data_IF_128156329877
#
_entry.id   IF_128156329877
#
_cell.length_a   1.000
_cell.length_b   1.000
_cell.length_c   1.000
_cell.angle_alpha   90.00
_cell.angle_beta   90.00
_cell.angle_gamma   90.00
#
_symmetry.space_group_name_H-M   'P 1'
#
loop_
_entity.id
_entity.type
_entity.pdbx_description
1 polymer ?
#
# COMPACT_ATOMS: atom_id res chain seq x y z
N UNK A 1 6.17 -22.79 -6.39
CA UNK A 1 6.30 -21.53 -6.35
C UNK A 1 7.26 -21.15 -5.69
N UNK A 2 8.23 -20.07 -5.96
CA UNK A 2 9.10 -19.22 -4.28
C UNK A 2 7.77 -18.45 -3.92
N UNK A 3 7.79 -18.03 -2.83
CA UNK A 3 6.74 -17.24 -2.16
C UNK A 3 7.02 -15.90 -2.87
N UNK A 4 8.50 -15.61 -3.44
CA UNK A 4 8.55 -13.96 -3.68
C UNK A 4 8.55 -13.86 -5.21
N UNK A 5 8.63 -15.05 -5.76
CA UNK A 5 7.95 -15.10 -7.17
C UNK A 5 6.44 -15.11 -7.17
N UNK A 6 5.76 -15.64 -6.35
CA UNK A 6 4.15 -15.60 -6.20
C UNK A 6 3.90 -14.39 -5.93
N UNK A 7 3.90 -13.75 -4.95
CA UNK A 7 3.77 -12.10 -4.64
C UNK A 7 3.82 -11.23 -5.59
N UNK A 8 5.46 -11.63 -6.35
CA UNK A 8 5.58 -10.50 -7.55
C UNK A 8 4.23 -10.25 -8.85
N UNK A 9 4.72 -12.27 -9.58
CA UNK A 9 3.09 -12.31 -10.15
C UNK A 9 1.52 -11.59 -10.10
N UNK A 10 1.26 -12.07 -8.69
CA UNK A 10 -0.09 -11.95 -8.09
C UNK A 10 -0.12 -9.86 -8.19
N UNK A 11 0.92 -9.58 -7.23
CA UNK A 11 0.74 -8.08 -7.62
C UNK A 11 0.55 -7.14 -9.16
N UNK A 12 2.12 -7.91 -10.24
CA UNK A 12 1.51 -7.15 -11.45
C UNK A 12 0.08 -7.66 -12.03
N UNK A 13 -0.40 -8.64 -11.77
CA UNK A 13 -1.47 -9.31 -12.34
C UNK A 13 -2.59 -8.02 -11.75
N UNK A 14 -2.57 -7.53 -10.38
CA UNK A 14 -3.40 -6.70 -9.58
C UNK A 14 -3.59 -5.71 -10.64
N UNK A 15 -2.56 -5.15 -10.49
CA UNK A 15 -2.33 -3.73 -11.23
C UNK A 15 -2.32 -3.84 -12.98
N UNK A 16 -2.52 -5.02 -13.36
CA UNK A 16 -3.42 -5.24 -15.04
C UNK A 16 -4.60 -4.95 -14.76
N UNK A 17 -5.40 -5.61 -13.97
CA UNK A 17 -6.33 -5.40 -13.82
C UNK A 17 -7.03 -3.97 -13.25
N UNK A 18 -6.32 -3.15 -12.75
CA UNK A 18 -6.78 -1.83 -12.28
C UNK A 18 -6.43 -1.32 -13.62
N UNK A 19 -5.39 -1.63 -14.29
CA UNK A 19 -5.67 -0.66 -15.71
C UNK A 19 -5.75 -0.83 -16.54
N UNK A 20 -6.54 -1.97 -16.79
CA UNK A 20 -7.84 -2.58 -17.94
C UNK A 20 -8.84 -1.59 -17.48
N UNK A 21 -9.39 -1.19 -16.15
CA UNK A 21 -10.63 -0.55 -15.89
C UNK A 21 -10.23 1.08 -15.99
N UNK A 22 -9.51 1.64 -16.77
CA UNK A 22 -8.93 2.87 -17.51
C UNK A 22 -9.74 3.70 -17.48
N UNK A 23 -10.78 3.36 -18.40
CA UNK A 23 -11.67 4.07 -19.09
C UNK A 23 -12.90 4.09 -18.04
N UNK A 24 -13.07 3.39 -17.34
CA UNK A 24 -14.18 3.42 -16.03
C UNK A 24 -13.86 4.23 -15.00
N UNK A 25 -12.28 4.62 -14.81
CA UNK A 25 -11.87 5.37 -14.08
C UNK A 25 -11.95 6.77 -15.09
N UNK A 26 -11.73 6.68 -15.98
CA UNK A 26 -11.44 8.42 -16.80
C UNK A 26 -13.01 8.90 -16.61
N UNK A 27 -14.01 7.84 -16.27
CA UNK A 27 -15.52 8.23 -16.01
C UNK A 27 -15.78 9.31 -14.30
N UNK A 28 -14.61 8.43 -13.64
CA UNK A 28 -14.79 9.36 -12.43
C UNK A 28 -14.08 10.30 -12.80
N UNK A 29 -13.02 10.03 -13.20
CA UNK A 29 -11.63 11.85 -13.30
C UNK A 29 -12.80 12.69 -13.77
N UNK A 30 -13.82 12.29 -14.96
CA UNK A 30 -14.71 13.68 -15.55
C UNK A 30 -15.09 14.15 -14.50
N UNK A 31 -16.31 13.41 -13.33
CA UNK A 31 -16.68 14.14 -12.37
C UNK A 31 -16.32 14.67 -11.30
N UNK A 32 -14.91 14.57 -11.21
CA UNK A 32 -13.87 15.20 -10.67
C UNK A 32 -13.59 16.35 -11.04
N UNK A 33 -13.15 16.05 -12.40
CA UNK A 33 -12.86 17.34 -13.05
C UNK A 33 -13.83 18.53 -13.28
N UNK A 34 -15.24 17.88 -13.30
CA UNK A 34 -16.42 18.80 -13.80
C UNK A 34 -16.41 19.47 -12.22
N UNK A 35 -16.49 18.80 -10.94
CA UNK A 35 -16.85 19.51 -9.35
C UNK A 35 -15.67 21.29 -9.34
N UNK A 36 -14.04 20.15 -9.82
CA UNK A 36 -13.21 21.63 -9.77
C UNK A 36 -13.40 22.67 -10.43
N UNK A 37 -14.03 22.19 -11.61
CA UNK A 37 -14.17 23.35 -12.55
C UNK A 37 -15.44 24.39 -12.59
N UNK A 38 -16.03 23.61 -11.37
CA UNK A 38 -17.22 24.27 -10.98
C UNK A 38 -17.01 24.71 -9.45
N UNK A 39 -16.12 24.91 -8.99
CA UNK A 39 -15.46 25.11 -7.32
C UNK A 39 -15.92 24.41 -6.53
N UNK A 40 -16.21 23.41 -6.76
CA UNK A 40 -16.78 21.90 -5.91
C UNK A 40 -15.24 21.31 -5.35
N UNK A 41 -15.92 20.43 -4.63
CA UNK A 41 -14.57 19.65 -3.31
C UNK A 41 -14.63 18.63 -4.05
N UNK A 42 -13.46 17.85 -4.53
CA UNK A 42 -13.28 16.41 -4.18
C UNK A 42 -12.72 15.63 -2.79
N UNK A 43 -13.07 15.05 -2.17
CA UNK A 43 -13.22 14.28 -1.04
C UNK A 43 -12.45 13.12 -1.28
N UNK A 44 -11.31 12.58 -0.76
CA UNK A 44 -10.82 11.32 -0.43
C UNK A 44 -10.69 10.87 0.79
N UNK A 45 -11.18 9.47 1.41
CA UNK A 45 -11.55 8.94 2.29
C UNK A 45 -11.47 7.61 2.04
N UNK A 46 -9.75 7.43 1.17
CA UNK A 46 -8.98 5.95 1.20
C UNK A 46 -8.06 5.39 2.20
N UNK A 47 -8.70 4.77 3.44
CA UNK A 47 -8.23 4.11 4.33
C UNK A 47 -8.11 2.74 4.73
N UNK A 48 -8.40 1.92 3.54
CA UNK A 48 -7.98 0.69 3.63
C UNK A 48 -6.42 0.44 3.07
N UNK A 49 -6.17 -0.40 3.66
CA UNK A 49 -4.23 -0.29 3.86
C UNK A 49 -4.34 0.34 4.76
N UNK A 50 -2.66 0.75 5.20
CA UNK A 50 -2.63 1.37 6.28
C UNK A 50 -1.38 2.24 5.44
N UNK A 51 -1.28 2.51 4.07
CA UNK A 51 -0.58 3.08 3.59
C UNK A 51 -1.27 4.05 2.84
N UNK A 52 -2.36 3.98 2.48
CA UNK A 52 -3.03 5.02 2.14
C UNK A 52 -3.36 6.15 2.34
N UNK A 53 -3.09 6.00 3.97
CA UNK A 53 -3.40 6.89 4.90
C UNK A 53 -2.55 8.03 5.29
N UNK A 54 -1.14 7.68 4.44
CA UNK A 54 -0.14 8.14 4.39
C UNK A 54 0.72 8.75 3.15
N UNK A 55 0.27 7.76 2.08
CA UNK A 55 0.31 8.03 0.71
C UNK A 55 -0.49 9.27 0.06
N UNK A 56 -1.67 9.65 0.48
CA UNK A 56 -2.50 9.93 -0.51
C UNK A 56 -2.41 11.45 0.39
N UNK A 57 -2.11 11.65 1.41
CA UNK A 57 -2.31 13.22 2.22
C UNK A 57 -1.69 14.13 1.45
N UNK A 58 -2.53 15.15 1.20
CA UNK A 58 -2.34 16.60 0.60
C UNK A 58 -0.49 17.00 0.06
N UNK A 59 0.37 17.13 1.62
CA UNK A 59 1.56 17.49 1.66
C UNK A 59 2.63 16.35 1.23
N UNK A 60 1.96 14.93 0.91
CA UNK A 60 2.86 14.06 -0.32
C UNK A 60 3.90 14.22 -1.20
N UNK A 61 4.59 14.43 -1.12
CA UNK A 61 5.47 14.98 -2.28
C UNK A 61 5.12 14.47 -3.50
N UNK A 62 4.89 15.21 -4.44
CA UNK A 62 4.62 14.74 -5.34
C UNK A 62 2.96 15.30 -5.92
N UNK A 63 2.31 15.15 -4.61
CA UNK A 63 0.50 14.95 -4.98
C UNK A 63 0.54 16.53 -5.18
N UNK A 64 -0.25 16.79 -6.59
CA UNK A 64 -0.89 18.03 -6.71
C UNK A 64 -1.74 18.43 -5.68
N UNK A 65 -2.45 17.93 -4.68
CA UNK A 65 -3.32 18.10 -3.96
C UNK A 65 -4.33 18.78 -4.37
N UNK A 66 -5.06 17.94 -5.73
CA UNK A 66 -6.51 18.27 -6.42
C UNK A 66 -7.67 17.95 -5.14
N UNK A 67 -7.53 16.73 -4.38
CA UNK A 67 -8.47 15.95 -3.63
C UNK A 67 -8.13 16.34 -2.55
N UNK A 68 -9.39 16.72 -1.34
CA UNK A 68 -9.48 17.17 0.12
C UNK A 68 -9.19 15.68 0.82
N UNK A 69 -7.68 15.02 1.31
CA UNK A 69 -7.94 14.14 1.88
C UNK A 69 -7.81 14.00 3.87
N UNK A 70 -9.10 13.54 3.79
CA UNK A 70 -10.29 13.70 5.05
C UNK A 70 -9.53 13.11 6.16
N UNK A 71 -8.41 11.99 6.48
CA UNK A 71 -7.66 11.46 7.15
C UNK A 71 -7.95 10.15 7.31
N UNK A 72 -6.81 9.73 8.48
CA UNK A 72 -6.90 8.13 8.45
C UNK A 72 -8.05 7.43 8.70
N UNK A 73 -9.12 7.98 9.37
CA UNK A 73 -10.10 7.18 9.64
C UNK A 73 -11.69 7.68 8.89
N UNK A 74 -12.91 6.87 9.11
CA UNK A 74 -14.03 7.25 8.13
C UNK A 74 -13.90 8.48 8.45
N UNK A 75 -14.55 9.63 7.29
CA UNK A 75 -15.18 10.75 7.66
C UNK A 75 -15.75 11.56 8.85
N UNK A 76 -15.59 12.49 9.53
CA UNK A 76 -16.05 12.83 10.60
C UNK A 76 -17.33 13.30 10.67
N UNK A 77 -19.01 13.73 11.32
CA UNK A 77 -19.65 14.58 11.33
C UNK A 77 -19.75 15.68 10.68
N UNK A 78 -18.65 16.29 10.66
CA UNK A 78 -18.36 17.70 10.77
C UNK A 78 -17.79 17.91 8.74
N UNK A 79 -16.46 16.67 8.93
CA UNK A 79 -16.09 16.59 7.02
C UNK A 79 -17.25 15.99 6.39
N UNK A 80 -18.25 15.45 6.59
CA UNK A 80 -19.83 15.30 5.84
C UNK A 80 -20.49 16.53 5.72
N UNK A 81 -20.77 17.09 6.79
CA UNK A 81 -21.58 18.46 7.32
C UNK A 81 -21.12 19.94 5.94
N UNK A 82 -19.90 19.51 6.00
CA UNK A 82 -18.73 20.70 4.61
C UNK A 82 -19.09 20.12 3.49
N UNK A 83 -19.59 19.14 3.25
CA UNK A 83 -19.57 18.63 1.60
C UNK A 83 -21.11 19.01 1.27
N UNK A 84 -21.31 19.37 -0.04
CA UNK A 84 -22.76 19.43 -0.32
C UNK A 84 -22.64 18.88 -1.93
N UNK A 85 -24.30 19.47 -2.30
CA UNK A 85 -24.14 18.82 -3.76
C UNK A 85 -23.20 19.74 -4.65
N UNK A 86 -22.60 18.34 -5.88
CA UNK A 86 -21.98 19.10 -6.65
C UNK A 86 -20.70 18.41 -6.58
N UNK A 87 -19.93 18.06 -5.02
CA UNK A 87 -19.09 17.84 -5.11
C UNK A 87 -19.33 16.10 -5.03
N UNK A 88 -17.46 15.97 -4.87
CA UNK A 88 -17.63 13.93 -5.39
C UNK A 88 -16.52 13.63 -3.44
N UNK A 89 -17.12 12.84 -3.15
CA UNK A 89 -16.06 11.95 -2.33
C UNK A 89 -15.90 10.42 -3.07
N UNK A 90 -14.37 10.03 -2.93
CA UNK A 90 -13.58 9.09 -3.02
C UNK A 90 -13.66 8.37 -1.60
N UNK A 91 -14.31 7.23 -1.49
CA UNK A 91 -14.20 6.64 -0.34
C UNK A 91 -14.22 4.91 -0.08
N UNK A 92 -13.88 4.21 0.91
CA UNK A 92 -14.14 2.68 0.76
C UNK A 92 -14.87 2.16 1.74
N UNK A 93 -16.09 3.38 2.18
CA UNK A 93 -16.82 3.40 3.62
C UNK A 93 -18.29 2.95 2.77
N UNK A 94 -19.19 1.70 4.03
CA UNK A 94 -20.16 1.68 3.58
C UNK A 94 -21.05 1.67 4.55
N UNK A 95 -21.29 2.46 5.14
CA UNK A 95 -22.12 3.48 5.87
C UNK A 95 -23.03 4.44 5.73
N UNK A 96 -24.17 4.68 6.79
CA UNK A 96 -25.61 5.32 6.79
C UNK A 96 -24.57 7.33 6.38
N UNK A 97 -23.65 7.68 6.81
CA UNK A 97 -23.28 8.99 6.64
C UNK A 97 -23.01 9.00 4.86
N UNK A 98 -22.49 7.96 4.16
CA UNK A 98 -21.84 7.70 2.60
C UNK A 98 -23.46 7.94 2.32
N UNK A 99 -24.14 6.73 2.53
CA UNK A 99 -25.48 6.86 1.68
C UNK A 99 -26.13 8.51 2.03
N UNK A 100 -26.29 8.79 3.15
CA UNK A 100 -26.86 10.50 3.43
C UNK A 100 -26.10 11.23 2.54
N UNK A 101 -24.94 11.18 2.47
CA UNK A 101 -24.20 12.04 1.65
C UNK A 101 -24.28 12.10 -0.13
N UNK A 102 -24.79 11.00 -0.08
CA UNK A 102 -25.35 10.37 -1.83
C UNK A 102 -26.27 11.12 -2.04
N UNK A 103 -26.98 10.88 -0.75
CA UNK A 103 -29.11 11.14 -1.78
C UNK A 103 -29.08 12.93 -1.35
N UNK A 104 -27.56 13.64 -0.96
CA UNK A 104 -28.19 15.37 -1.14
C UNK A 104 -27.55 15.82 -2.03
N UNK A 105 -26.91 14.70 -3.20
CA UNK A 105 -26.24 15.01 -4.47
C UNK A 105 -24.71 15.03 -4.67
N UNK A 106 -24.35 14.66 -3.49
CA UNK A 106 -22.79 14.47 -3.83
C UNK A 106 -22.55 13.52 -4.53
N UNK A 107 -21.48 13.20 -5.38
CA UNK A 107 -21.22 12.28 -6.11
C UNK A 107 -20.32 11.50 -5.94
N UNK A 108 -20.78 10.23 -5.04
CA UNK A 108 -20.03 9.45 -3.66
C UNK A 108 -19.22 8.07 -5.19
N UNK A 109 -18.39 7.65 -4.87
CA UNK A 109 -17.60 6.84 -5.68
C UNK A 109 -16.95 5.74 -4.28
N UNK A 110 -17.27 4.35 -4.62
CA UNK A 110 -17.24 3.57 -3.42
C UNK A 110 -15.86 2.54 -4.05
N UNK A 111 -15.11 2.67 -3.47
CA UNK A 111 -14.05 1.43 -3.97
C UNK A 111 -14.34 -0.06 -2.99
N UNK A 112 -14.21 -1.24 -4.06
CA UNK A 112 -14.44 -2.08 -3.13
C UNK A 112 -13.00 -2.56 -2.35
N UNK A 113 -12.92 -3.10 -1.15
CA UNK A 113 -11.91 -3.96 -0.57
C UNK A 113 -12.14 -4.68 -0.02
N UNK A 114 -11.11 -5.77 0.21
CA UNK A 114 -11.40 -6.66 1.30
C UNK A 114 -11.82 -6.56 2.52
N UNK A 115 -11.63 -5.14 2.87
CA UNK A 115 -12.66 -5.18 4.56
C UNK A 115 -14.11 -4.74 4.23
N UNK A 116 -14.59 -4.61 3.17
CA UNK A 116 -16.17 -4.27 2.81
C UNK A 116 -16.87 -5.39 2.13
N UNK A 117 -17.67 -6.06 2.97
CA UNK A 117 -18.28 -6.86 2.21
C UNK A 117 -19.04 -6.21 0.91
N UNK A 118 -19.06 -7.29 -0.17
CA UNK A 118 -18.71 -6.91 -1.58
C UNK A 118 -19.79 -7.60 -2.76
N UNK A 119 -19.98 -7.65 -4.09
CA UNK A 119 -20.79 -8.56 -4.76
C UNK A 119 -19.53 -9.67 -5.23
N UNK A 120 -18.39 -9.65 -4.91
CA UNK A 120 -17.36 -10.88 -5.21
C UNK A 120 -17.14 -11.37 -4.13
N UNK A 121 -17.74 -11.19 -2.74
CA UNK A 121 -17.20 -11.56 -1.74
C UNK A 121 -18.23 -12.96 -1.33
N UNK A 122 -17.39 -14.06 -0.97
CA UNK A 122 -18.43 -15.03 -1.09
C UNK A 122 -18.77 -14.98 0.49
N UNK A 123 -20.29 -15.40 0.54
CA UNK A 123 -21.27 -15.30 1.85
C UNK A 123 -20.56 -15.98 3.42
N UNK A 124 -20.32 -15.08 4.46
CA UNK A 124 -20.11 -15.30 5.23
C UNK A 124 -18.63 -15.57 5.53
N UNK A 125 -18.04 -14.81 4.53
CA UNK A 125 -16.19 -14.99 4.74
C UNK A 125 -16.05 -13.49 5.16
N UNK A 126 -16.53 -12.46 4.78
CA UNK A 126 -16.10 -11.05 5.37
C UNK A 126 -17.56 -10.50 6.71
N UNK A 127 -17.25 -9.72 7.60
CA UNK A 127 -18.45 -9.32 8.38
C UNK A 127 -19.60 -8.71 7.48
N UNK A 128 -20.58 -8.10 7.91
CA UNK A 128 -21.56 -7.79 7.46
C UNK A 128 -20.92 -6.40 7.23
N UNK A 129 -21.31 -5.50 6.32
CA UNK A 129 -21.35 -3.95 6.32
C UNK A 129 -22.81 -3.78 7.17
N UNK A 130 -22.76 -2.49 7.47
CA UNK A 130 -23.65 -1.63 8.32
C UNK A 130 -25.38 -2.02 7.43
N UNK A 131 -26.05 -2.40 8.17
CA UNK A 131 -27.29 -2.83 7.78
C UNK A 131 -27.54 -3.31 6.65
N UNK A 132 -26.15 -4.49 6.71
CA UNK A 132 -26.26 -5.50 5.43
C UNK A 132 -25.95 -5.10 4.00
N UNK A 133 -25.82 -3.82 3.76
CA UNK A 133 -25.59 -2.54 2.99
C UNK A 133 -24.85 -3.51 1.78
N UNK A 134 -24.50 -3.20 0.82
CA UNK A 134 -23.38 -3.45 -0.44
C UNK A 134 -23.17 -2.22 -1.14
N UNK A 135 -21.65 -1.44 -1.24
CA UNK A 135 -21.08 -0.60 -2.14
C UNK A 135 -22.22 -0.10 -2.96
N UNK A 136 -23.05 -0.55 -3.38
CA UNK A 136 -23.81 -0.08 -4.79
C UNK A 136 -24.89 0.21 -3.74
N UNK A 137 -25.45 -0.20 -2.79
CA UNK A 137 -26.74 0.57 -2.26
C UNK A 137 -26.36 1.71 -1.37
N UNK A 138 -24.85 2.38 -0.92
CA UNK A 138 -24.92 4.02 -0.73
C UNK A 138 -23.81 4.68 -1.76
N UNK A 139 -23.15 3.75 -3.06
CA UNK A 139 -22.75 4.82 -3.89
C UNK A 139 -23.25 5.05 -5.41
N UNK A 140 -22.75 6.15 -5.50
CA UNK A 140 -23.09 6.61 -7.44
C UNK A 140 -22.37 5.87 -7.84
N UNK A 141 -21.25 5.49 -7.97
CA UNK A 141 -20.29 4.62 -8.50
C UNK A 141 -19.65 3.46 -7.41
N UNK A 142 -19.48 2.53 -8.35
CA UNK A 142 -18.72 1.28 -7.46
C UNK A 142 -17.51 1.21 -8.67
N UNK A 143 -16.27 1.38 -7.92
CA UNK A 143 -14.97 0.88 -8.81
C UNK A 143 -14.20 -0.39 -7.77
N UNK A 144 -14.24 -1.51 -8.81
CA UNK A 144 -13.05 -2.61 -8.52
C UNK A 144 -12.10 -2.40 -8.48
N UNK A 145 -11.86 -2.53 -6.72
CA UNK A 145 -10.37 -2.75 -6.97
C UNK A 145 -9.63 -3.92 -7.25
N UNK A 146 -9.94 -5.11 -7.69
CA UNK A 146 -9.46 -6.30 -7.96
C UNK A 146 -8.45 -6.62 -6.53
N UNK A 147 -8.48 -5.96 -5.58
CA UNK A 147 -8.02 -6.99 -4.49
C UNK A 147 -8.96 -8.02 -4.15
N UNK A 148 -8.20 -9.06 -3.93
CA UNK A 148 -9.02 -10.38 -3.22
C UNK A 148 -9.78 -9.78 -1.76
N UNK A 149 -10.69 -10.50 -1.65
CA UNK A 149 -11.41 -10.81 -0.68
C UNK A 149 -10.77 -11.07 0.99
N UNK A 150 -9.97 -12.07 0.76
CA UNK A 150 -8.61 -12.37 1.57
C UNK A 150 -7.45 -11.60 1.80
N UNK A 151 -7.46 -10.57 0.84
CA UNK A 151 -6.03 -9.94 0.88
C UNK A 151 -5.11 -10.62 0.18
N UNK A 152 -4.20 -11.08 0.87
CA UNK A 152 -3.03 -12.08 0.52
C UNK A 152 -2.79 -12.22 -0.54
N UNK A 153 -1.76 -12.21 -1.45
CA UNK A 153 -1.03 -12.33 -2.21
C UNK A 153 -0.56 -13.84 -2.23
N UNK A 154 -0.48 -14.49 -1.45
CA UNK A 154 0.66 -15.24 -1.51
C UNK A 154 0.03 -16.85 -0.86
N UNK A 155 -0.10 -17.98 -1.50
CA UNK A 155 -0.66 -19.20 -0.91
C UNK A 155 0.94 -19.50 -0.74
N UNK A 156 0.59 -19.73 1.05
CA UNK A 156 2.05 -20.71 2.13
C UNK A 156 0.96 -22.02 2.23
N UNK A 157 1.75 -22.74 1.88
CA UNK A 157 1.48 -24.48 1.95
C UNK A 157 1.42 -24.86 3.68
N UNK A 158 2.35 -24.16 4.36
CA UNK A 158 2.57 -24.25 6.12
C UNK A 158 1.59 -23.62 6.71
N UNK A 159 0.92 -22.55 6.28
CA UNK A 159 -0.10 -21.89 6.82
C UNK A 159 -1.80 -21.45 6.08
N UNK A 160 -2.48 -22.68 6.09
CA UNK A 160 -2.86 -23.56 5.11
C UNK A 160 -4.49 -22.29 5.46
N UNK A 161 -4.67 -22.02 6.86
CA UNK A 161 -6.06 -20.91 7.00
C UNK A 161 -5.73 -19.59 6.03
N UNK A 162 -5.09 -19.66 5.28
CA UNK A 162 -4.89 -17.55 5.03
C UNK A 162 -3.69 -17.80 4.06
N UNK A 163 -4.33 -16.96 3.66
CA UNK A 163 -3.03 -16.14 2.15
C UNK A 163 -2.43 -15.16 2.51
N UNK A 164 -1.14 -15.15 2.73
CA UNK A 164 -0.15 -14.11 3.43
C UNK A 164 0.26 -13.24 2.10
N UNK A 165 0.44 -12.02 2.58
CA UNK A 165 1.09 -10.97 2.07
C UNK A 165 0.00 -10.02 1.58
N UNK A 166 -0.03 -8.86 2.01
CA UNK A 166 -1.27 -8.15 1.47
C UNK A 166 -0.92 -7.05 0.12
N UNK A 167 -2.37 -7.08 -0.61
CA UNK A 167 -2.06 -6.43 -1.83
C UNK A 167 -2.89 -4.75 -1.75
N UNK A 168 -3.71 -4.73 -0.65
CA UNK A 168 -5.04 -3.81 -0.90
C UNK A 168 -4.66 -2.32 -0.78
N UNK A 169 -2.98 -2.02 -0.29
CA UNK A 169 -2.68 -0.75 -0.26
C UNK A 169 -1.77 -0.53 -1.55
N UNK A 170 -1.62 -1.64 -2.59
CA UNK A 170 -0.69 -1.51 -3.95
C UNK A 170 -2.18 -1.05 -4.69
N UNK A 171 -3.21 -1.50 -4.71
CA UNK A 171 -4.34 -1.93 -5.12
C UNK A 171 -5.17 -0.01 -5.20
N UNK A 172 -5.45 0.37 -3.97
CA UNK A 172 -5.85 1.51 -3.53
C UNK A 172 -5.20 2.57 -3.98
N UNK A 173 -4.07 3.08 -3.84
CA UNK A 173 -3.29 3.86 -4.08
C UNK A 173 -3.31 3.88 -5.65
N UNK A 174 -2.62 2.57 -6.34
CA UNK A 174 -2.76 2.93 -8.13
C UNK A 174 -3.86 3.68 -8.53
N UNK A 175 -5.50 3.24 -7.91
CA UNK A 175 -6.49 3.83 -8.14
C UNK A 175 -6.59 5.26 -8.00
N UNK A 176 -6.36 5.45 -7.07
CA UNK A 176 -6.34 6.94 -6.46
C UNK A 176 -5.29 7.71 -7.62
N UNK A 177 -3.84 7.40 -7.21
CA UNK A 177 -3.26 7.77 -8.50
C UNK A 177 -3.29 8.40 -10.23
N UNK A 178 -4.69 6.98 -10.24
CA UNK A 178 -4.99 7.40 -11.71
C UNK A 178 -5.54 8.02 -12.15
N UNK A 179 -6.58 8.08 -11.10
CA UNK A 179 -7.97 9.16 -10.86
C UNK A 179 -7.11 11.12 -11.24
N UNK A 180 -6.33 10.68 -10.16
CA UNK A 180 -5.27 12.25 -9.93
C UNK A 180 -4.84 12.35 -11.30
N UNK A 181 -3.88 11.75 -11.89
CA UNK A 181 -3.41 11.74 -13.23
C UNK A 181 -4.22 12.25 -14.12
N UNK A 182 -5.59 11.99 -14.32
CA UNK A 182 -6.75 12.31 -15.51
C UNK A 182 -6.58 13.65 -14.92
N UNK A 183 -7.28 13.52 -14.28
CA UNK A 183 -7.81 15.27 -13.62
C UNK A 183 -7.29 16.00 -14.03
N UNK A 184 -5.61 15.85 -13.28
CA UNK A 184 -4.63 16.75 -13.64
C UNK A 184 -4.17 17.01 -14.53
N UNK A 185 -4.51 16.05 -15.68
CA UNK A 185 -4.10 16.77 -17.08
C UNK A 185 -5.36 17.44 -17.90
N UNK A 186 -6.40 16.77 -17.36
CA UNK A 186 -7.52 17.55 -17.76
C UNK A 186 -7.74 18.91 -17.57
N UNK A 187 -7.42 19.44 -16.24
CA UNK A 187 -7.61 20.44 -15.72
C UNK A 187 -6.19 21.28 -16.27
N UNK A 188 -5.15 20.88 -16.46
CA UNK A 188 -4.19 21.78 -17.76
C UNK A 188 -4.60 21.71 -18.78
N UNK A 189 -4.90 21.15 -19.72
CA UNK A 189 -5.54 21.04 -21.40
C UNK A 189 -6.96 21.02 -21.22
N UNK A 190 -7.66 21.34 -20.81
CA UNK A 190 -9.22 21.44 -21.05
C UNK A 190 -9.88 20.43 -21.56
N UNK A 191 -9.26 19.36 -21.49
CA UNK A 191 -9.89 18.16 -22.39
C UNK A 191 -10.52 17.05 -21.27
N UNK A 192 -11.13 16.47 -21.81
CA UNK A 192 -12.17 15.19 -21.10
C UNK A 192 -11.12 14.10 -20.54
N UNK A 193 -10.91 13.77 -19.76
CA UNK A 193 -10.60 12.32 -19.09
C UNK A 193 -11.06 10.75 -20.32
N UNK A 194 -9.86 10.66 -21.00
CA UNK A 194 -10.22 9.27 -21.24
C UNK A 194 -9.48 8.24 -20.63
N UNK A 195 -8.34 8.12 -20.05
CA UNK A 195 -8.17 6.58 -19.58
C UNK A 195 -6.59 6.45 -19.89
N UNK A 196 -6.21 7.54 -20.76
CA UNK A 196 -4.61 7.23 -21.36
C UNK A 196 -3.70 7.63 -20.08
N UNK A 197 -3.83 8.60 -19.55
CA UNK A 197 -3.08 9.53 -18.77
C UNK A 197 -2.75 9.08 -17.69
N UNK A 198 -3.87 8.08 -16.50
CA UNK A 198 -4.12 6.51 -15.74
C UNK A 198 -3.50 5.57 -16.27
N UNK A 199 -3.91 5.06 -17.38
CA UNK A 199 -3.26 4.13 -18.12
C UNK A 199 -2.14 4.29 -18.03
N UNK A 200 -1.20 4.90 -18.14
CA UNK A 200 0.46 5.80 -18.51
C UNK A 200 1.62 5.29 -17.24
N UNK A 201 0.31 5.68 -16.20
CA UNK A 201 0.51 5.76 -14.46
C UNK A 201 1.03 4.04 -14.20
N UNK A 202 0.14 3.38 -14.76
CA UNK A 202 0.53 1.99 -14.41
C UNK A 202 1.23 1.40 -15.34
N UNK A 203 1.70 1.79 -15.97
CA UNK A 203 2.32 1.19 -17.66
C UNK A 203 3.80 1.41 -16.87
N UNK A 204 4.23 2.44 -16.59
CA UNK A 204 4.99 3.00 -15.72
C UNK A 204 6.03 2.09 -14.36
N UNK A 205 4.44 1.94 -13.62
CA UNK A 205 4.99 1.08 -12.51
C UNK A 205 4.98 -0.36 -12.98
N UNK A 206 4.46 -1.32 -13.58
CA UNK A 206 4.66 -2.18 -14.25
C UNK A 206 6.09 -2.53 -15.00
N UNK A 207 6.55 -1.70 -15.69
CA UNK A 207 7.88 -1.73 -16.40
C UNK A 207 9.03 -1.32 -15.38
N UNK A 208 8.55 -0.62 -14.47
CA UNK A 208 9.76 -0.70 -13.34
C UNK A 208 9.72 -2.11 -12.32
N UNK A 209 8.42 -2.51 -12.19
CA UNK A 209 8.15 -3.61 -11.29
C UNK A 209 8.82 -4.72 -12.26
N UNK A 210 8.89 -4.76 -13.35
CA UNK A 210 9.35 -6.00 -14.31
C UNK A 210 10.91 -5.70 -14.33
N UNK A 211 11.67 -4.48 -14.31
CA UNK A 211 12.99 -4.55 -13.81
C UNK A 211 13.55 -4.76 -12.69
N UNK A 212 12.91 -4.47 -11.96
CA UNK A 212 13.32 -4.65 -10.08
C UNK A 212 13.52 -6.09 -10.58
N UNK A 213 12.11 -6.66 -10.52
CA UNK A 213 12.30 -8.27 -10.95
C UNK A 213 13.53 -9.15 -11.97
N UNK A 214 13.77 -8.78 -13.31
CA UNK A 214 14.60 -9.22 -14.16
C UNK A 214 16.28 -9.00 -13.47
N UNK A 215 16.19 -7.99 -13.06
CA UNK A 215 17.77 -7.42 -12.40
C UNK A 215 18.20 -7.35 -10.95
N UNK A 216 17.19 -7.42 -10.05
CA UNK A 216 17.42 -7.64 -8.44
C UNK A 216 17.17 -8.70 -8.06
N UNK A 217 16.29 -10.01 -8.30
CA UNK A 217 15.77 -11.48 -8.17
C UNK A 217 17.27 -11.87 -7.32
N UNK A 218 18.41 -11.81 -7.90
CA UNK A 218 19.14 -12.83 -7.59
C UNK A 218 19.70 -12.19 -5.97
N UNK A 219 19.69 -10.65 -6.01
CA UNK A 219 20.16 -9.94 -4.94
C UNK A 219 18.86 -10.23 -3.62
N UNK A 220 17.78 -10.31 -4.10
CA UNK A 220 16.27 -10.29 -3.28
C UNK A 220 16.25 -12.05 -2.86
N UNK A 221 16.79 -12.90 -3.14
CA UNK A 221 16.62 -14.04 -2.62
C UNK A 221 18.01 -14.46 -1.88
N UNK A 222 19.28 -13.87 -2.31
CA UNK A 222 20.47 -13.58 -1.34
C UNK A 222 19.92 -13.20 -0.02
N UNK A 223 19.28 -11.71 0.19
CA UNK A 223 18.91 -11.09 0.89
C UNK A 223 17.81 -11.99 2.09
N UNK A 224 16.64 -12.55 1.26
CA UNK A 224 16.16 -13.06 1.95
C UNK A 224 16.41 -14.27 2.93
N UNK A 225 17.68 -15.17 2.47
CA UNK A 225 18.03 -16.17 3.32
C UNK A 225 18.72 -15.47 4.42
N UNK A 226 19.29 -14.83 4.42
CA UNK A 226 20.11 -13.88 5.62
C UNK A 226 19.30 -13.00 6.63
N UNK A 227 18.04 -12.67 6.09
CA UNK A 227 17.13 -11.98 6.88
C UNK A 227 16.54 -13.73 7.45
N UNK A 228 15.99 -14.45 6.74
CA UNK A 228 15.76 -15.64 7.23
C UNK A 228 16.59 -16.70 8.44
N UNK A 229 17.70 -16.43 8.47
CA UNK A 229 18.62 -16.96 9.41
C UNK A 229 18.44 -16.25 10.32
N UNK A 230 18.72 -14.76 10.29
CA UNK A 230 19.22 -13.92 11.47
C UNK A 230 17.78 -13.76 12.27
N UNK A 231 16.40 -14.03 12.03
CA UNK A 231 15.20 -14.04 12.10
C UNK A 231 14.92 -15.36 13.25
N UNK A 232 15.35 -16.26 11.97
CA UNK A 232 15.21 -17.63 13.03
C UNK A 232 16.76 -17.98 14.34
N UNK A 233 17.68 -17.44 14.48
CA UNK A 233 18.47 -16.97 15.25
C UNK A 233 17.93 -16.24 16.44
N UNK A 234 17.03 -15.49 16.54
CA UNK A 234 16.38 -14.86 16.83
C UNK A 234 16.35 -13.05 17.32
N UNK A 235 16.42 -12.94 16.12
CA UNK A 235 16.61 -11.50 15.12
C UNK A 235 15.18 -10.62 15.12
N UNK A 236 15.49 -9.55 14.91
CA UNK A 236 13.32 -8.85 15.02
C UNK A 236 13.95 -7.90 13.68
N UNK A 237 13.10 -7.75 13.02
CA UNK A 237 12.38 -7.42 11.47
C UNK A 237 11.71 -6.04 11.68
N UNK A 238 12.71 -5.05 11.44
CA UNK A 238 12.27 -3.39 11.70
C UNK A 238 12.03 -2.71 9.91
N UNK A 239 10.99 -2.06 9.94
CA UNK A 239 10.68 -1.28 8.76
C UNK A 239 10.51 0.52 9.24
N UNK A 240 11.32 0.92 8.47
CA UNK A 240 10.81 2.40 8.82
C UNK A 240 11.13 3.08 7.18
N UNK A 241 9.75 4.32 7.50
CA UNK A 241 9.64 5.19 6.38
C UNK A 241 9.20 6.26 6.67
N UNK A 242 9.92 7.33 6.44
CA UNK A 242 9.62 8.49 6.78
C UNK A 242 8.15 9.48 6.64
N UNK A 243 7.71 8.56 5.02
CA UNK A 243 6.38 9.01 5.02
C UNK A 243 5.41 8.02 5.91
N UNK A 244 5.89 7.38 6.64
CA UNK A 244 4.98 5.90 7.44
C UNK A 244 4.15 5.68 6.54
N UNK A 245 4.20 5.45 5.16
CA UNK A 245 3.39 4.98 4.46
C UNK A 245 3.89 3.10 4.42
N UNK A 246 4.95 3.20 3.98
CA UNK A 246 5.26 1.27 4.08
C UNK A 246 5.62 0.56 5.34
N UNK A 247 5.95 1.50 6.49
CA UNK A 247 6.45 1.27 7.65
C UNK A 247 5.01 1.03 8.52
N UNK A 248 3.85 1.94 8.23
CA UNK A 248 2.47 1.20 8.78
C UNK A 248 1.87 0.28 8.12
N UNK A 249 2.14 0.14 6.34
CA UNK A 249 1.87 -1.08 5.81
C UNK A 249 2.49 -2.42 6.34
N UNK A 250 3.68 -2.54 6.73
CA UNK A 250 3.99 -3.66 7.39
C UNK A 250 3.95 -4.12 8.70
N UNK A 251 3.12 -3.25 9.31
CA UNK A 251 2.95 -3.01 10.66
C UNK A 251 1.35 -3.88 11.09
N UNK A 252 0.94 -4.56 11.65
CA UNK A 252 -0.56 -5.10 11.94
C UNK A 252 -1.39 -5.17 10.79
N UNK A 253 -0.59 -5.24 10.06
CA UNK A 253 -2.02 -5.41 8.64
C UNK A 253 -2.69 -6.50 8.93
N UNK A 254 -3.52 -6.49 8.00
CA UNK A 254 -4.57 -7.95 7.49
C UNK A 254 -3.59 -8.42 6.58
N UNK A 255 -2.97 -10.09 7.15
CA UNK A 255 -2.21 -10.98 5.90
C UNK A 255 -0.78 -10.60 6.01
N UNK A 256 -0.49 -9.53 6.98
CA UNK A 256 0.81 -8.78 7.28
C UNK A 256 1.73 -10.20 8.21
N UNK A 257 2.87 -9.90 8.29
CA UNK A 257 3.73 -10.49 9.32
C UNK A 257 3.44 -10.07 10.77
N UNK A 258 3.14 -11.44 11.45
CA UNK A 258 3.46 -10.44 12.91
C UNK A 258 4.49 -10.14 13.42
N UNK A 259 5.78 -10.55 13.02
CA UNK A 259 7.19 -10.11 13.58
C UNK A 259 7.32 -8.54 13.37
N UNK A 260 7.20 -7.95 11.78
CA UNK A 260 7.22 -6.69 11.72
C UNK A 260 7.17 -5.41 12.51
N UNK A 261 8.13 -5.06 12.84
CA UNK A 261 7.81 -4.02 13.71
C UNK A 261 7.09 -4.58 15.44
N UNK A 262 7.10 -5.63 15.51
CA UNK A 262 6.54 -6.30 16.54
C UNK A 262 7.40 -5.72 18.02
N UNK A 263 9.13 -5.52 17.64
CA UNK A 263 10.10 -5.15 18.33
C UNK A 263 10.62 -4.10 18.49
N UNK A 264 10.94 -3.48 19.36
CA UNK A 264 12.03 -2.75 19.11
C UNK A 264 13.60 -2.97 18.57
N UNK A 265 14.07 -2.65 17.63
CA UNK A 265 16.07 -2.28 17.18
C UNK A 265 16.40 -2.24 18.67
N UNK A 266 17.25 -3.27 18.94
CA UNK A 266 18.29 -3.80 20.30
C UNK A 266 19.93 -3.45 19.80
N UNK A 267 20.62 -2.83 21.16
CA UNK A 267 22.01 -2.78 20.57
C UNK A 267 22.47 -4.15 20.65
N UNK A 268 23.86 -4.01 20.45
CA UNK A 268 24.65 -4.80 19.78
C UNK A 268 24.88 -6.30 20.87
N UNK A 269 24.99 -5.49 21.73
CA UNK A 269 25.55 -6.31 23.18
C UNK A 269 24.19 -7.03 24.03
N UNK A 270 22.47 -6.94 23.04
CA UNK A 270 21.78 -7.73 23.42
C UNK A 270 20.88 -7.90 22.04
N UNK A 271 21.84 -8.18 21.07
CA UNK A 271 21.47 -9.16 20.21
C UNK A 271 20.53 -8.27 18.76
N UNK A 272 21.10 -6.83 19.08
CA UNK A 272 21.37 -6.04 17.41
C UNK A 272 21.93 -6.30 16.37
N UNK A 273 23.20 -7.12 16.43
CA UNK A 273 23.48 -8.08 15.51
C UNK A 273 22.68 -9.16 14.63
N UNK A 274 21.65 -9.67 15.54
CA UNK A 274 21.03 -10.27 14.39
C UNK A 274 19.70 -9.31 14.23
N UNK A 275 19.35 -8.36 14.30
CA UNK A 275 18.07 -8.10 13.85
C UNK A 275 18.51 -7.28 12.64
N UNK A 276 17.56 -7.38 11.72
CA UNK A 276 17.35 -6.78 9.90
C UNK A 276 16.63 -5.29 10.70
N UNK A 277 17.28 -4.37 9.77
CA UNK A 277 16.47 -3.10 9.55
C UNK A 277 16.11 -2.44 7.74
N UNK A 278 15.17 -2.77 7.50
CA UNK A 278 14.32 -2.02 6.33
C UNK A 278 14.20 -0.77 6.43
N UNK A 279 14.92 0.25 5.99
CA UNK A 279 14.46 1.64 5.35
C UNK A 279 13.74 1.99 3.36
N UNK A 280 12.58 2.05 3.52
CA UNK A 280 12.01 2.38 2.24
C UNK A 280 11.83 3.82 2.08
N UNK A 281 12.74 4.45 1.62
CA UNK A 281 13.32 5.69 1.42
C UNK A 281 12.16 6.33 0.29
N UNK A 282 11.21 7.11 0.38
CA UNK A 282 10.39 7.82 -0.57
C UNK A 282 11.12 9.48 -1.32
N UNK A 283 12.30 9.65 -1.06
CA UNK A 283 12.57 10.77 -1.66
C UNK A 283 14.38 10.32 -1.36
N UNK A 284 15.45 11.26 -2.26
CA UNK A 284 16.70 11.17 -2.65
C UNK A 284 17.69 11.62 -1.59
N UNK A 285 16.84 11.82 -0.69
CA UNK A 285 18.26 12.65 -0.01
C UNK A 285 17.59 13.01 1.97
N UNK A 286 16.80 11.91 2.09
CA UNK A 286 16.23 13.07 3.44
C UNK A 286 17.78 12.37 4.45
N UNK A 287 17.51 12.94 5.35
CA UNK A 287 18.21 13.02 6.38
C UNK A 287 17.57 12.36 7.31
N UNK A 288 16.94 11.76 7.71
CA UNK A 288 15.54 10.45 9.09
C UNK A 288 16.41 9.42 8.01
N UNK A 289 16.38 9.30 6.69
CA UNK A 289 16.76 7.75 6.17
C UNK A 289 18.56 7.36 7.14
N UNK A 290 19.05 8.62 6.73
CA UNK A 290 20.77 8.53 7.12
C UNK A 290 20.71 8.01 8.27
N UNK A 291 20.04 8.99 9.65
CA UNK A 291 19.71 8.93 10.71
C UNK A 291 19.59 7.16 11.04
N UNK A 292 18.30 7.16 10.45
CA UNK A 292 17.78 5.27 10.93
C UNK A 292 19.22 4.45 10.85
N UNK A 293 20.07 4.52 9.07
CA UNK A 293 21.09 4.13 9.05
C UNK A 293 21.80 3.60 9.81
N UNK A 294 22.54 5.39 9.87
CA UNK A 294 23.24 5.38 11.24
C UNK A 294 23.26 4.48 12.67
N UNK A 295 21.90 4.54 13.39
CA UNK A 295 21.59 4.15 14.23
C UNK A 295 21.52 2.52 13.96
N UNK A 296 21.00 2.01 13.32
CA UNK A 296 20.99 0.63 12.95
C UNK A 296 22.69 0.47 12.61
N UNK A 297 23.31 0.89 11.74
CA UNK A 297 24.72 0.34 11.80
C UNK A 297 25.70 0.23 13.86
N UNK A 298 25.17 1.18 14.43
CA UNK A 298 25.77 0.97 15.68
C UNK A 298 25.04 -0.37 16.85
N UNK A 299 24.03 -0.24 16.16
CA UNK A 299 23.55 -1.76 16.86
C UNK A 299 23.76 -2.58 16.18
N UNK A 300 24.43 -2.99 15.13
CA UNK A 300 24.98 -3.98 14.59
C UNK A 300 24.05 -5.13 13.52
N UNK A 301 22.88 -4.23 13.46
CA UNK A 301 21.55 -4.51 12.47
C UNK A 301 22.29 -4.86 10.80
N UNK A 302 21.90 -5.82 10.30
CA UNK A 302 21.54 -5.67 8.81
C UNK A 302 20.71 -4.66 8.11
N UNK A 303 21.63 -3.76 6.94
CA UNK A 303 20.71 -3.22 6.76
C UNK A 303 20.25 -2.66 5.90
N UNK A 304 18.76 -2.75 5.05
CA UNK A 304 18.39 -3.06 3.68
C UNK A 304 18.01 -1.76 3.44
N UNK A 305 18.15 -1.02 2.46
CA UNK A 305 17.38 0.33 1.87
C UNK A 305 17.20 -0.14 0.55
N UNK A 306 16.01 0.59 0.47
CA UNK A 306 15.01 0.63 -0.84
C UNK A 306 14.58 2.09 -1.38
N UNK A 307 14.87 2.34 -2.42
CA UNK A 307 14.39 4.03 -2.91
C UNK A 307 15.31 4.53 -4.16
N UNK A 308 15.06 5.35 -4.52
CA UNK A 308 15.55 5.89 -5.39
C UNK A 308 16.83 5.85 -5.69
N UNK A 309 17.21 5.14 -7.07
CA UNK A 309 19.03 4.87 -7.40
C UNK A 309 19.78 6.44 -6.86
N UNK A 310 19.30 7.59 -6.98
CA UNK A 310 20.37 8.53 -6.50
C UNK A 310 20.61 9.10 -5.28
N UNK A 311 20.00 8.11 -4.14
CA UNK A 311 19.99 7.87 -2.82
C UNK A 311 21.26 7.51 -2.14
N UNK A 312 22.08 8.02 -2.35
CA UNK A 312 23.34 7.67 -2.28
C UNK A 312 23.66 7.84 -1.20
N UNK A 313 23.41 8.64 -0.27
CA UNK A 313 23.90 8.60 1.46
C UNK A 313 23.29 7.69 2.11
N UNK A 314 21.66 6.98 1.68
CA UNK A 314 21.07 6.14 1.91
C UNK A 314 22.16 4.83 1.56
N UNK A 315 22.11 4.79 0.20
CA UNK A 315 22.64 3.46 -0.36
C UNK A 315 24.64 3.12 0.36
N UNK A 316 24.95 4.25 0.35
CA UNK A 316 26.34 3.84 1.04
C UNK A 316 26.44 2.98 2.63
N UNK A 317 25.22 3.70 3.54
CA UNK A 317 25.22 3.09 4.63
C UNK A 317 24.38 1.41 4.61
N UNK A 318 23.72 1.30 3.52
CA UNK A 318 23.32 -0.02 3.57
C UNK A 318 24.21 -1.24 3.10
N UNK A 319 23.58 -2.32 3.67
CA UNK A 319 24.64 -3.37 3.28
C UNK A 319 23.67 -3.88 2.04
N UNK A 320 22.85 -3.67 1.79
CA UNK A 320 21.79 -4.05 0.64
C UNK A 320 21.20 -3.18 -0.08
N UNK A 321 21.23 -2.70 -1.41
CA UNK A 321 20.25 -0.92 -1.74
C UNK A 321 19.52 -1.86 -2.48
N UNK A 322 18.59 -1.69 -2.85
CA UNK A 322 16.60 -2.14 -3.90
C UNK A 322 16.51 -0.87 -4.48
N UNK A 323 17.15 -0.37 -5.65
CA UNK A 323 16.55 0.66 -6.58
C UNK A 323 15.34 0.65 -7.22
N UNK A 324 14.02 1.73 -6.67
CA UNK A 324 13.06 1.56 -6.82
C UNK A 324 12.21 2.13 -8.55
N UNK A 325 14.01 2.20 -8.80
CA UNK A 325 13.57 2.89 -10.69
C UNK A 325 12.82 3.84 -10.44
N UNK A 326 12.71 4.77 -9.30
CA UNK A 326 11.82 6.31 -9.23
C UNK A 326 13.03 7.26 -9.00
N UNK A 327 13.22 7.71 -10.38
CA UNK A 327 14.13 8.61 -10.50
C UNK A 327 13.99 10.35 -10.19
N UNK A 328 12.61 9.93 -10.54
CA UNK A 328 11.70 10.99 -10.37
C UNK A 328 10.94 11.67 -8.78
N UNK A 329 11.22 12.79 -7.94
CA UNK A 329 11.38 13.12 -6.72
C UNK A 329 10.09 13.54 -6.60
N UNK A 330 9.25 13.96 -7.40
CA UNK A 330 7.58 14.31 -7.09
C UNK A 330 6.66 13.53 -8.19
N UNK A 331 7.46 12.21 -8.77
CA UNK A 331 6.32 11.32 -9.23
C UNK A 331 6.61 11.10 -10.92
N UNK A 332 5.31 10.38 -11.57
CA UNK A 332 5.90 9.97 -13.01
C UNK A 332 4.87 10.75 -13.98
N UNK A 333 4.00 11.14 -13.87
CA UNK A 333 3.35 11.83 -14.93
C UNK A 333 4.02 13.32 -14.82
N UNK A 334 3.68 13.76 -16.07
CA UNK A 334 4.07 15.10 -16.47
C UNK A 334 2.68 15.34 -16.87
N UNK A 335 2.73 16.84 -16.25
CA UNK A 335 1.52 17.74 -16.61
C UNK A 335 1.93 18.99 -17.38
N UNK A 336 0.94 19.21 -18.44
CA UNK A 336 1.69 20.93 -18.78
C UNK A 336 1.47 21.82 -18.32
N UNK A 337 2.18 22.81 -18.29
CA UNK A 337 2.59 23.76 -17.68
C UNK A 337 3.26 23.18 -15.91
N UNK A 338 2.73 22.32 -15.58
CA UNK A 338 3.89 22.21 -14.05
C UNK A 338 5.15 21.53 -14.77
N UNK A 339 6.18 22.62 -13.87
CA UNK A 339 7.75 22.34 -13.71
C UNK A 339 8.22 21.03 -13.45
N UNK A 340 7.56 20.55 -12.14
CA UNK A 340 7.55 18.73 -11.71
C UNK A 340 7.00 17.72 -12.37
N UNK A 341 6.94 16.72 -12.40
CA UNK A 341 6.03 15.20 -12.68
C UNK A 341 5.29 15.40 -11.26
N UNK A 342 4.26 14.91 -11.54
CA UNK A 342 3.11 14.66 -10.47
C UNK A 342 2.54 12.95 -10.25
N UNK A 343 1.65 12.52 -8.98
CA UNK A 343 1.21 11.19 -8.69
C UNK A 343 2.99 10.43 -8.61
N UNK A 344 3.25 10.43 -7.37
CA UNK A 344 4.67 9.34 -7.16
C UNK A 344 4.39 8.38 -6.88
N UNK A 345 5.45 7.25 -7.37
CA UNK A 345 5.02 5.86 -7.69
C UNK A 345 6.29 5.00 -6.23
N UNK A 346 7.15 6.20 -5.52
CA UNK A 346 7.78 5.16 -4.65
C UNK A 346 7.15 4.72 -3.87
N UNK A 347 6.02 4.67 -3.11
CA UNK A 347 5.20 4.40 -1.92
C UNK A 347 4.40 2.82 -2.54
N UNK A 348 4.17 2.88 -4.06
CA UNK A 348 3.95 1.33 -4.26
C UNK A 348 4.70 0.71 -4.82
N UNK A 349 6.03 1.46 -5.11
CA UNK A 349 7.13 0.38 -5.98
C UNK A 349 7.87 0.01 -4.44
N UNK A 350 7.86 1.14 -3.41
CA UNK A 350 8.73 0.50 -2.14
C UNK A 350 7.85 -0.91 -1.34
N UNK A 351 6.63 -0.29 -1.31
CA UNK A 351 6.41 -1.78 -0.93
C UNK A 351 6.66 -3.04 -1.54
N UNK A 352 5.77 -3.13 -2.77
CA UNK A 352 5.89 -4.29 -3.64
C UNK A 352 6.97 -5.00 -3.62
N UNK A 353 8.38 -3.95 -3.69
CA UNK A 353 9.58 -4.76 -3.13
C UNK A 353 9.60 -5.42 -1.42
N UNK A 354 9.28 -4.58 -0.95
CA UNK A 354 9.43 -5.14 0.57
C UNK A 354 8.35 -6.41 0.59
N UNK A 355 7.56 -6.78 0.18
CA UNK A 355 6.66 -7.26 0.46
C UNK A 355 7.01 -8.43 -0.86
N UNK A 356 7.80 -8.29 -1.85
CA UNK A 356 8.76 -9.53 -2.78
C UNK A 356 9.74 -10.07 -1.52
N UNK A 357 10.66 -9.31 -1.18
CA UNK A 357 11.89 -9.63 -0.07
C UNK A 357 10.79 -10.09 1.34
N UNK A 358 9.50 -9.75 1.83
CA UNK A 358 9.19 -10.45 3.07
C UNK A 358 8.64 -11.94 2.42
N UNK A 359 7.90 -11.95 1.65
CA UNK A 359 7.19 -13.70 0.83
C UNK A 359 8.69 -14.60 0.86
N UNK A 360 9.61 -13.45 0.14
CA UNK A 360 10.89 -14.68 -0.11
C UNK A 360 11.46 -14.70 1.64
N UNK A 361 11.30 -14.18 2.46
CA UNK A 361 12.36 -14.69 3.37
C UNK A 361 11.12 -15.64 4.12
N UNK A 362 9.69 -15.45 4.28
CA UNK A 362 9.45 -16.37 4.59
C UNK A 362 8.99 -18.07 3.76
N UNK A 363 9.47 -18.25 2.69
CA UNK A 363 9.37 -18.96 2.26
C UNK A 363 10.73 -20.19 2.53
N UNK A 364 12.39 -19.12 3.02
CA UNK A 364 13.33 -19.81 3.53
C UNK A 364 12.85 -20.15 4.79
N UNK A 365 12.12 -19.16 5.48
CA UNK A 365 11.77 -19.77 7.14
C UNK A 365 11.38 -21.03 6.95
N UNK A 366 9.94 -21.22 5.92
CA UNK A 366 9.39 -22.72 5.98
C UNK A 366 10.32 -23.32 5.35
N UNK A 367 10.87 -23.75 4.53
CA UNK A 367 11.98 -24.92 4.09
C UNK A 367 12.91 -25.07 5.13
N UNK A 368 13.47 -23.98 6.23
CA UNK A 368 14.17 -24.20 7.52
C UNK A 368 13.25 -25.28 8.79
N UNK A 369 11.65 -25.11 8.58
CA UNK A 369 11.01 -25.93 9.47
C UNK A 369 10.91 -24.69 10.58
N UNK A 370 11.00 -23.32 10.12
CA UNK A 370 10.26 -22.05 10.92
C UNK A 370 9.29 -21.40 10.58
N UNK A 371 8.15 -21.40 11.01
CA UNK A 371 6.95 -21.03 10.18
C UNK A 371 6.46 -20.38 11.19
N UNK A 372 6.55 -18.38 10.59
CA UNK A 372 6.44 -17.66 11.23
C UNK A 372 4.79 -17.31 10.92
N UNK A 373 4.30 -16.14 12.32
CA UNK A 373 2.92 -15.90 12.33
C UNK A 373 2.35 -14.79 11.47
N UNK A 374 1.42 -14.90 11.16
CA UNK A 374 0.45 -13.76 10.59
C UNK A 374 -0.66 -13.30 11.02
N UNK A 375 -0.56 -12.43 11.04
CA UNK A 375 -2.68 -11.96 11.22
C UNK A 375 -3.65 -12.18 10.36
N UNK A 376 -4.41 -12.56 11.18
CA UNK A 376 -5.88 -12.75 9.90
C UNK A 376 -6.50 -11.03 10.09
N UNK A 377 -7.21 -10.82 8.87
CA UNK A 377 -7.93 -9.81 9.27
C UNK A 377 -9.28 -9.56 9.99
N UNK A 378 -9.19 -9.03 10.71
CA UNK A 378 -10.56 -8.54 11.75
C UNK A 378 -11.71 -8.30 10.95
N UNK A 379 -11.29 -7.80 9.70
CA UNK A 379 -13.01 -8.11 9.15
C UNK A 379 -13.64 -9.00 8.71
N UNK A 380 -12.69 -10.51 8.50
CA UNK A 380 -12.95 -11.85 7.82
C UNK A 380 -13.99 -11.98 9.33
N UNK A 381 -15.06 -13.18 9.30
CA UNK A 381 -15.46 -13.50 9.99
C UNK A 381 -14.43 -14.53 10.55
N UNK A 382 -14.66 -14.31 12.20
CA UNK A 382 -13.40 -15.15 12.57
C UNK A 382 -11.87 -14.78 13.13
N UNK A 383 -11.82 -13.63 11.97
CA UNK A 383 -10.53 -13.07 11.94
C UNK A 383 -9.82 -12.70 13.52
N UNK A 384 -10.76 -12.19 14.07
CA UNK A 384 -10.77 -11.71 15.93
C UNK A 384 -10.17 -12.61 16.38
N UNK A 385 -11.13 -13.66 16.49
CA UNK A 385 -10.92 -14.67 17.31
C UNK A 385 -9.53 -15.68 17.26
N UNK A 386 -9.07 -15.66 16.06
CA UNK A 386 -7.47 -16.21 15.14
C UNK A 386 -6.55 -15.48 15.76
N UNK A 387 -6.95 -14.30 15.70
CA UNK A 387 -5.57 -13.21 16.15
C UNK A 387 -5.41 -13.46 17.80
N UNK A 388 -7.24 -13.60 18.92
CA UNK A 388 -6.48 -13.91 20.44
C UNK A 388 -5.91 -15.28 20.29
N UNK A 389 -6.18 -15.45 19.34
CA UNK A 389 -5.51 -17.42 19.57
C UNK A 389 -3.80 -17.59 19.37
N UNK A 390 -3.20 -17.13 18.08
CA UNK A 390 -2.18 -16.90 17.73
C UNK A 390 -1.53 -16.09 18.32
N UNK A 391 -1.64 -15.07 18.82
CA UNK A 391 -0.84 -13.95 18.96
C UNK A 391 -0.27 -14.29 20.29
N UNK A 392 -0.71 -14.76 21.40
CA UNK A 392 0.27 -15.53 22.72
C UNK A 392 1.49 -16.55 22.03
N UNK A 393 0.99 -17.45 21.07
CA UNK A 393 2.18 -17.98 20.84
C UNK A 393 3.46 -17.25 19.87
N UNK A 394 3.16 -16.46 19.13
CA UNK A 394 3.73 -15.43 18.73
C UNK A 394 4.87 -14.97 19.32
N UNK A 395 3.96 -14.54 20.34
CA UNK A 395 4.73 -13.78 21.78
C UNK A 395 5.71 -14.49 22.29
N UNK A 396 5.80 -15.82 22.85
CA UNK A 396 6.30 -16.95 23.38
C UNK A 396 7.54 -17.11 22.59
N UNK A 397 7.22 -17.29 21.30
CA UNK A 397 8.47 -17.05 19.78
C UNK A 397 9.38 -16.19 19.87
N UNK A 398 8.76 -14.83 20.31
CA UNK A 398 9.66 -13.79 19.83
C UNK A 398 9.99 -13.32 18.11
N UNK A 399 9.43 -14.10 17.65
CA UNK A 399 9.26 -14.19 16.09
C UNK A 399 8.40 -14.77 15.45
#
# INVERSE_FOLDING_TARGET
MAFGEEYYQNAVQLLRDIRGDAEILAEVATKATDALRTSRTVYANITTGHMPTYELINDREGNPAFFEFTGADSCTPEQFAAMREGDVLLTNSVNESVRAARDVGIYVVVFTTCYVNNRNTPQGKVNPNVNDWMPEDVASRVIDSHIPWHQGLVFAPEIPEMTICPGSSNGSCAIHWMITAEVAHALATEKTPDGNIGRRYVDILLERIADVHSRDLTNLNSTAVKIAERIIDGGHYIVRSRNLGVESEASTVAQGLMLANAFPSRPIDEGGDKDTFLIAAVSSNDPQDITWAEEASTNGNYIIGIGPSENHGLRDRCDVYFDNRCHEPSGIIPIPGCADKVCPATGILNNIIMYMLTAQFVDEMCRCGAVPYFWMGGYRCGGGDYNEVMRPFFLERGY
#
